data_IF_527470050000
#
_entry.id   IF_527470050000
#
_cell.length_a   1.000
_cell.length_b   1.000
_cell.length_c   1.000
_cell.angle_alpha   90.00
_cell.angle_beta   90.00
_cell.angle_gamma   90.00
#
_symmetry.space_group_name_H-M   'P 1'
#
loop_
_entity.id
_entity.type
_entity.pdbx_description
1 polymer ?
#
# COMPACT_ATOMS: atom_id res chain seq x y z
N UNK A 1 3.96 -6.38 6.31
CA UNK A 1 2.76 -6.04 5.41
C UNK A 1 1.78 -6.50 5.20
N UNK A 2 1.44 -7.71 4.83
CA UNK A 2 0.17 -8.43 4.72
C UNK A 2 -0.80 -8.20 5.83
N UNK A 3 -0.13 -7.99 7.37
CA UNK A 3 -0.98 -7.48 8.53
C UNK A 3 -1.32 -6.21 8.59
N UNK A 4 -0.74 -4.83 7.76
CA UNK A 4 -1.58 -3.94 7.23
C UNK A 4 -2.97 -4.05 6.47
N UNK A 5 -2.68 -5.10 5.64
CA UNK A 5 -3.04 -5.37 4.29
C UNK A 5 -4.88 -5.87 4.89
N UNK A 6 -4.57 -6.72 5.82
CA UNK A 6 -5.57 -7.37 6.63
C UNK A 6 -6.44 -6.25 7.46
N UNK A 7 -5.65 -5.46 8.19
CA UNK A 7 -6.09 -4.40 8.90
C UNK A 7 -6.96 -3.49 8.22
N UNK A 8 -6.22 -2.85 6.65
CA UNK A 8 -6.96 -2.02 6.22
C UNK A 8 -8.20 -2.61 5.61
N UNK A 9 -8.13 -4.00 5.62
CA UNK A 9 -9.77 -4.85 5.02
C UNK A 9 -10.66 -4.82 5.78
N UNK A 10 -10.16 -4.94 7.12
CA UNK A 10 -11.45 -5.14 8.20
C UNK A 10 -11.96 -3.41 8.69
N UNK A 11 -11.14 -2.82 8.42
CA UNK A 11 -11.71 -0.98 8.33
C UNK A 11 -12.66 -0.72 7.02
N UNK A 12 -12.20 -0.97 6.04
CA UNK A 12 -12.58 -0.92 4.73
C UNK A 12 -14.41 -1.51 4.88
N UNK A 13 -14.49 -3.02 5.13
CA UNK A 13 -15.83 -3.50 5.33
C UNK A 13 -16.55 -3.17 6.25
N UNK A 14 -16.44 -1.91 7.44
CA UNK A 14 -17.25 -1.54 7.94
C UNK A 14 -17.87 -0.06 7.96
N UNK A 15 -19.22 0.24 8.00
CA UNK A 15 -19.99 1.80 7.73
C UNK A 15 -19.21 2.76 9.33
N UNK A 16 -19.06 1.96 10.29
CA UNK A 16 -19.07 2.42 11.63
C UNK A 16 -17.51 3.58 12.06
N UNK A 17 -17.67 4.91 12.11
CA UNK A 17 -16.48 5.01 12.48
C UNK A 17 -15.77 4.84 13.84
N UNK A 18 -16.87 4.55 14.85
CA UNK A 18 -16.21 3.92 16.05
C UNK A 18 -15.58 2.55 15.81
N UNK A 19 -15.94 1.92 15.45
CA UNK A 19 -15.37 0.88 14.58
C UNK A 19 -14.38 0.32 14.00
N UNK A 20 -14.16 1.28 13.01
CA UNK A 20 -12.76 1.69 12.46
C UNK A 20 -11.70 1.98 13.27
N UNK A 21 -12.47 2.99 14.22
CA UNK A 21 -11.08 3.91 15.28
C UNK A 21 -10.46 2.44 16.13
N UNK A 22 -11.65 1.68 16.51
CA UNK A 22 -11.22 0.61 17.29
C UNK A 22 -10.07 -0.80 16.96
N UNK A 23 -10.62 -0.76 15.42
CA UNK A 23 -9.67 -1.71 14.30
C UNK A 23 -8.74 -1.07 14.31
N UNK A 24 -8.61 0.04 14.19
CA UNK A 24 -7.50 0.52 13.59
C UNK A 24 -6.39 0.76 15.18
N UNK A 25 -6.70 0.98 16.36
CA UNK A 25 -5.91 1.49 17.33
C UNK A 25 -5.56 0.04 18.05
N UNK A 26 -6.39 -1.15 18.00
CA UNK A 26 -6.06 -2.13 18.11
C UNK A 26 -4.52 -2.67 17.64
N UNK A 27 -4.81 -2.65 16.04
CA UNK A 27 -3.64 -2.65 15.25
C UNK A 27 -2.36 -1.90 15.61
N UNK A 28 -2.47 -0.82 16.05
CA UNK A 28 -1.14 0.26 15.85
C UNK A 28 -0.99 -0.26 17.64
N UNK A 29 -1.52 -0.67 18.45
CA UNK A 29 -0.93 -0.79 19.55
C UNK A 29 -0.10 -2.22 19.74
N UNK A 30 -0.35 -2.66 18.56
CA UNK A 30 0.78 -4.07 18.50
C UNK A 30 1.46 -4.30 18.19
N UNK A 31 2.03 -2.79 17.20
CA UNK A 31 3.26 -2.23 16.23
C UNK A 31 4.62 -1.91 17.04
N UNK A 32 5.77 -2.06 17.03
CA UNK A 32 6.55 -1.41 17.41
C UNK A 32 6.89 -0.20 16.93
N UNK A 33 7.79 0.60 17.66
CA UNK A 33 7.63 2.35 17.36
C UNK A 33 7.92 2.68 16.10
N UNK A 34 9.04 2.16 15.42
CA UNK A 34 9.42 2.46 13.87
C UNK A 34 8.11 2.06 13.07
N UNK A 35 7.72 0.48 13.15
CA UNK A 35 6.49 0.33 11.91
C UNK A 35 5.06 1.01 12.74
N UNK A 36 5.03 1.33 13.75
CA UNK A 36 3.94 2.32 14.15
C UNK A 36 3.59 3.42 13.61
N UNK A 37 4.65 4.23 13.72
CA UNK A 37 5.00 5.59 12.68
C UNK A 37 4.81 5.06 11.30
N UNK A 38 4.83 4.61 10.63
CA UNK A 38 5.05 3.74 9.04
C UNK A 38 3.59 3.52 8.80
N UNK A 39 2.87 2.83 9.44
CA UNK A 39 1.57 2.35 9.74
C UNK A 39 0.64 3.65 9.66
N UNK A 40 0.72 4.25 10.64
CA UNK A 40 -0.20 5.50 10.74
C UNK A 40 -0.11 6.05 9.31
N UNK A 41 1.43 6.58 9.16
CA UNK A 41 1.49 7.26 7.62
C UNK A 41 0.83 6.61 6.82
N UNK A 42 0.56 5.37 6.35
CA UNK A 42 0.14 4.25 5.97
C UNK A 42 -1.22 4.83 5.22
N UNK A 43 -1.62 4.32 6.83
CA UNK A 43 -3.27 4.31 7.27
C UNK A 43 -3.80 6.14 6.80
N UNK A 44 -3.13 6.75 6.39
CA UNK A 44 -3.52 8.21 5.90
C UNK A 44 -3.76 8.00 4.27
N UNK A 45 -3.00 7.23 3.59
CA UNK A 45 -3.10 6.56 2.19
C UNK A 45 -2.49 7.67 1.28
N UNK A 46 -0.86 7.47 2.50
CA UNK A 46 0.10 8.33 1.85
C UNK A 46 1.48 7.41 2.00
N UNK A 47 2.38 7.60 0.69
CA UNK A 47 3.77 6.52 1.29
C UNK A 47 4.33 7.64 2.15
N UNK A 48 4.51 8.78 2.47
CA UNK A 48 5.28 9.49 3.48
C UNK A 48 4.66 10.56 4.20
N UNK A 49 5.23 10.85 5.47
CA UNK A 49 3.99 11.70 6.32
C UNK A 49 3.99 13.45 5.83
N UNK A 50 3.25 14.08 5.61
CA UNK A 50 2.80 15.16 5.08
C UNK A 50 3.96 16.42 5.64
N UNK A 51 4.76 16.43 6.83
CA UNK A 51 5.67 17.06 7.03
C UNK A 51 6.61 17.20 6.27
N UNK A 52 6.82 15.93 5.48
CA UNK A 52 8.22 15.62 4.96
C UNK A 52 8.16 15.84 3.32
N UNK A 53 6.84 16.09 2.83
CA UNK A 53 6.77 16.80 1.26
C UNK A 53 7.45 15.98 0.37
N UNK A 54 7.67 14.91 0.63
CA UNK A 54 8.19 13.82 -0.66
C UNK A 54 7.44 13.00 -1.28
N UNK A 55 7.59 12.92 -2.99
CA UNK A 55 6.63 11.82 -3.47
C UNK A 55 7.81 11.21 -4.21
N UNK A 56 6.97 10.18 -4.29
CA UNK A 56 7.92 8.36 -5.10
C UNK A 56 8.26 9.64 -6.82
N UNK A 57 7.40 10.03 -7.08
CA UNK A 57 7.38 10.72 -8.72
C UNK A 57 7.08 9.59 -9.56
N UNK A 58 6.16 8.68 -9.58
CA UNK A 58 5.73 7.61 -10.40
C UNK A 58 4.32 8.55 -10.59
N UNK A 59 4.52 8.19 -12.23
CA UNK A 59 3.44 8.77 -13.03
C UNK A 59 2.40 7.12 -13.48
N UNK A 60 1.06 7.09 -13.22
CA UNK A 60 0.15 5.70 -13.90
C UNK A 60 0.48 4.81 -14.88
N UNK A 61 1.43 5.20 -15.94
CA UNK A 61 2.25 4.87 -17.11
C UNK A 61 3.28 4.53 -16.48
N UNK A 62 3.82 4.48 -15.79
CA UNK A 62 5.14 3.65 -15.03
C UNK A 62 4.86 2.51 -14.00
N UNK A 63 3.38 2.63 -13.41
CA UNK A 63 3.11 1.59 -12.30
C UNK A 63 2.42 0.76 -13.29
N UNK A 64 1.50 0.89 -14.03
CA UNK A 64 0.94 0.40 -14.84
C UNK A 64 2.04 -0.64 -15.40
N UNK A 65 3.45 0.26 -16.61
CA UNK A 65 4.09 -0.93 -16.81
C UNK A 65 4.80 -1.67 -15.80
N UNK A 66 5.14 -1.48 -14.55
CA UNK A 66 5.88 -1.86 -13.81
C UNK A 66 4.74 -3.41 -13.32
N UNK A 67 3.16 -3.10 -13.36
CA UNK A 67 2.35 -4.18 -12.99
C UNK A 67 2.30 -5.22 -14.56
N UNK A 68 2.96 -4.09 -15.39
CA UNK A 68 2.78 -5.53 -16.63
C UNK A 68 3.95 -6.36 -16.53
N UNK A 69 5.33 -5.91 -15.93
CA UNK A 69 6.35 -6.83 -15.86
C UNK A 69 5.94 -7.92 -15.28
N UNK A 70 5.04 -7.62 -13.99
CA UNK A 70 5.06 -8.69 -13.06
C UNK A 70 3.84 -9.55 -13.81
N UNK A 71 2.82 -9.10 -14.37
CA UNK A 71 1.54 -10.13 -14.61
C UNK A 71 2.12 -10.36 -15.96
N UNK A 72 2.76 -10.12 -17.02
CA UNK A 72 3.45 -10.98 -17.93
C UNK A 72 4.04 -12.68 -17.55
N UNK A 73 3.99 -12.21 -16.75
CA UNK A 73 4.56 -14.27 -15.98
C UNK A 73 3.02 -15.10 -16.22
N UNK A 74 2.02 -14.22 -16.35
CA UNK A 74 0.97 -15.05 -16.82
C UNK A 74 0.14 -14.76 -17.91
N UNK A 75 0.60 -14.22 -18.71
CA UNK A 75 0.13 -14.06 -20.31
C UNK A 75 -1.20 -13.12 -20.65
N UNK A 76 -1.87 -12.32 -19.21
CA UNK A 76 -2.95 -11.73 -19.63
C UNK A 76 -2.61 -9.89 -20.55
N UNK A 77 -3.38 -9.28 -21.22
CA UNK A 77 -3.21 -8.25 -21.77
C UNK A 77 -3.87 -7.25 -20.17
N UNK A 78 -3.04 -6.95 -19.83
CA UNK A 78 -3.54 -5.61 -18.44
C UNK A 78 -4.04 -4.52 -18.89
N UNK A 79 -4.16 -4.12 -19.98
CA UNK A 79 -5.04 -2.89 -20.74
C UNK A 79 -6.81 -3.47 -20.34
N UNK A 80 -7.18 -4.35 -20.97
CA UNK A 80 -8.52 -4.89 -20.62
C UNK A 80 -8.55 -5.27 -18.78
N UNK A 81 -7.97 -5.37 -18.05
CA UNK A 81 -7.50 -5.99 -16.80
C UNK A 81 -8.11 -4.35 -16.11
N UNK A 82 -7.46 -3.22 -16.59
CA UNK A 82 -7.60 -1.55 -16.21
C UNK A 82 -9.06 -1.68 -16.61
N UNK A 83 -9.39 -1.52 -18.00
CA UNK A 83 -10.99 -1.27 -18.13
C UNK A 83 -11.86 -2.12 -17.54
N UNK A 84 -12.03 -3.12 -16.70
CA UNK A 84 -12.34 -3.73 -16.06
C UNK A 84 -12.30 -3.36 -14.64
N UNK A 85 -11.94 -2.89 -13.75
CA UNK A 85 -11.57 -2.70 -12.55
C UNK A 85 -12.01 -1.06 -12.53
N UNK A 86 -12.79 -0.73 -11.82
CA UNK A 86 -12.64 0.97 -11.33
C UNK A 86 -11.65 1.38 -10.27
N UNK A 87 -11.25 0.45 -9.29
CA UNK A 87 -10.51 0.59 -8.64
C UNK A 87 -9.09 0.12 -8.79
N UNK A 88 -7.92 0.62 -8.33
CA UNK A 88 -6.93 0.58 -9.00
C UNK A 88 -5.94 -0.84 -8.14
N UNK A 89 -6.77 -0.62 -7.00
CA UNK A 89 -6.31 -2.20 -5.89
C UNK A 89 -6.71 -3.58 -6.37
N UNK A 90 -8.17 -3.78 -6.66
CA UNK A 90 -8.13 -5.19 -7.37
C UNK A 90 -8.08 -5.40 -8.39
N UNK A 91 -7.81 -4.37 -9.66
CA UNK A 91 -6.46 -4.27 -10.57
C UNK A 91 -5.00 -5.27 -10.50
N UNK A 92 -4.84 -4.30 -9.25
CA UNK A 92 -3.13 -4.43 -8.27
C UNK A 92 -3.43 -6.08 -8.46
N UNK A 93 -4.54 -6.32 -7.39
CA UNK A 93 -4.55 -7.78 -6.70
C UNK A 93 -4.20 -9.19 -7.95
N UNK A 94 -5.32 -8.75 -8.94
CA UNK A 94 -5.81 -9.74 -10.16
C UNK A 94 -4.24 -9.71 -10.70
N UNK A 95 -3.64 -8.46 -10.97
CA UNK A 95 -2.24 -8.77 -11.99
C UNK A 95 -1.28 -9.62 -11.63
N UNK A 96 -1.61 -9.30 -9.93
CA UNK A 96 -0.26 -10.25 -9.23
C UNK A 96 -0.17 -11.64 -8.50
N UNK A 97 -1.82 -11.92 -8.87
CA UNK A 97 -2.26 -13.45 -8.37
C UNK A 97 -1.66 -14.41 -9.15
N UNK A 98 -1.02 -15.04 -8.55
CA UNK A 98 -0.30 -16.01 -9.00
C UNK A 98 1.15 -15.86 -10.28
N UNK A 99 1.38 -14.62 -10.35
CA UNK A 99 2.58 -13.86 -10.33
C UNK A 99 3.93 -13.23 -9.71
N UNK A 100 3.75 -13.24 -8.08
CA UNK A 100 4.98 -13.31 -7.03
C UNK A 100 5.35 -13.77 -6.15
N UNK A 101 6.45 -14.00 -5.55
CA UNK A 101 6.81 -14.95 -4.38
C UNK A 101 5.72 -15.20 -3.28
N UNK A 102 4.75 -14.19 -2.99
CA UNK A 102 3.40 -14.53 -2.17
C UNK A 102 4.65 -13.91 -0.54
N UNK A 103 5.63 -13.36 -0.87
CA UNK A 103 6.14 -13.32 0.83
C UNK A 103 5.05 -11.92 1.11
N UNK A 104 5.70 -12.19 2.79
CA UNK A 104 5.30 -10.90 3.49
C UNK A 104 6.25 -10.43 3.84
N UNK A 105 6.33 -8.84 3.32
CA UNK A 105 7.68 -7.98 4.15
C UNK A 105 7.44 -7.12 4.98
N UNK A 106 8.24 -6.94 5.75
CA UNK A 106 7.84 -5.73 7.49
C UNK A 106 7.51 -4.42 6.87
N UNK A 107 7.08 -3.75 7.13
CA UNK A 107 6.69 -2.56 6.67
C UNK A 107 8.24 -1.72 7.21
N UNK A 108 8.97 -1.51 7.30
CA UNK A 108 10.23 -1.14 7.64
C UNK A 108 11.10 -1.97 6.58
N UNK A 109 11.17 -3.13 6.01
CA UNK A 109 11.73 -3.11 4.40
C UNK A 109 10.78 -2.81 3.24
N UNK A 110 9.59 -2.66 3.50
CA UNK A 110 8.62 -2.01 2.48
C UNK A 110 8.73 -0.41 2.16
N UNK A 111 9.18 0.48 3.48
CA UNK A 111 9.49 1.33 3.37
C UNK A 111 11.06 1.82 2.48
N UNK A 112 12.18 0.81 3.20
CA UNK A 112 13.29 1.19 2.59
C UNK A 112 13.45 0.58 1.19
N UNK A 113 12.85 0.19 0.22
CA UNK A 113 12.68 -0.35 -0.96
C UNK A 113 11.52 1.11 -1.36
N UNK A 114 11.12 1.30 -0.65
CA UNK A 114 9.82 2.88 -1.68
C UNK A 114 10.91 3.83 -1.46
N UNK A 115 12.19 3.98 -0.51
CA UNK A 115 13.19 5.16 -0.51
C UNK A 115 14.22 4.61 -1.75
N UNK A 116 14.84 3.75 -1.66
CA UNK A 116 15.26 3.21 -3.37
C UNK A 116 14.78 3.64 -4.75
N UNK A 117 13.37 3.46 -4.73
CA UNK A 117 12.80 3.67 -5.76
C UNK A 117 12.63 5.20 -5.71
N UNK A 118 11.99 5.94 -5.15
CA UNK A 118 12.29 7.27 -4.75
C UNK A 118 13.59 8.07 -4.93
N UNK A 119 14.77 7.44 -4.40
CA UNK A 119 16.15 7.81 -4.98
C UNK A 119 16.39 7.62 -6.31
N UNK A 120 16.21 6.57 -6.72
CA UNK A 120 16.51 6.16 -8.67
C UNK A 120 16.79 7.23 -9.55
N UNK A 121 17.74 7.30 -10.21
CA UNK A 121 17.97 8.65 -11.14
C UNK A 121 16.91 8.53 -12.17
N UNK A 122 16.48 7.71 -12.71
CA UNK A 122 16.03 7.06 -13.90
C UNK A 122 14.47 6.84 -13.46
N UNK A 123 13.59 7.03 -14.25
CA UNK A 123 12.12 6.65 -14.53
C UNK A 123 12.32 5.00 -15.08
N UNK A 124 13.00 4.69 -15.59
CA UNK A 124 12.78 3.00 -15.75
C UNK A 124 13.57 2.24 -14.92
N UNK A 125 14.66 2.94 -13.98
CA UNK A 125 15.29 2.42 -12.90
C UNK A 125 14.54 2.19 -11.92
N UNK A 126 13.37 3.78 -11.89
CA UNK A 126 12.14 3.29 -10.88
C UNK A 126 10.69 2.45 -10.81
N UNK A 127 10.55 2.25 -12.29
CA UNK A 127 9.96 0.97 -12.99
C UNK A 127 10.38 -0.39 -12.05
N UNK A 128 11.64 -0.65 -12.75
CA UNK A 128 12.23 -1.93 -12.59
C UNK A 128 12.33 -2.26 -10.96
N UNK A 129 12.97 -1.45 -9.93
CA UNK A 129 12.27 -1.29 -8.51
C UNK A 129 11.06 -1.33 -8.21
N UNK A 130 9.71 -0.50 -8.80
CA UNK A 130 8.83 -0.79 -8.33
C UNK A 130 8.04 -2.38 -8.64
N UNK A 131 8.84 -3.08 -10.09
CA UNK A 131 8.03 -4.54 -10.75
C UNK A 131 8.59 -4.98 -9.62
N UNK A 132 10.29 -5.51 -8.68
CA UNK A 132 10.88 -5.78 -7.96
C UNK A 132 10.17 -6.10 -6.84
N UNK A 133 9.78 -4.71 -6.31
CA UNK A 133 8.94 -5.08 -4.91
C UNK A 133 7.94 -5.79 -5.21
N UNK A 134 6.77 -5.63 -5.94
CA UNK A 134 6.06 -6.02 -6.30
C UNK A 134 5.88 -7.43 -6.56
N UNK A 135 6.75 -8.30 -7.41
CA UNK A 135 7.13 -9.18 -7.36
C UNK A 135 7.30 -10.01 -6.41
N UNK A 136 7.81 -9.43 -5.06
CA UNK A 136 8.11 -10.42 -4.02
C UNK A 136 6.73 -10.61 -3.59
N UNK A 137 5.66 -9.52 -2.93
CA UNK A 137 5.19 -9.32 -2.13
C UNK A 137 4.04 -10.40 -1.97
N UNK A 138 3.65 -10.40 -1.35
CA UNK A 138 1.76 -11.38 -1.11
C UNK A 138 1.01 -10.16 -2.37
N UNK A 139 0.29 -10.97 -2.64
CA UNK A 139 -0.79 -10.10 -3.71
C UNK A 139 -1.71 -8.83 -3.10
N UNK A 140 -2.16 -9.60 -1.93
CA UNK A 140 -2.79 -8.67 -1.16
C UNK A 140 -2.23 -7.39 -0.21
N UNK A 141 -0.82 -8.45 0.18
CA UNK A 141 0.24 -6.70 0.45
C UNK A 141 0.40 -6.08 -0.72
N UNK A 142 0.36 -6.27 -1.87
CA UNK A 142 0.96 -5.46 -3.15
C UNK A 142 -0.31 -4.45 -4.04
N UNK A 143 -1.29 -4.96 -3.48
CA UNK A 143 -2.56 -4.45 -3.44
C UNK A 143 -2.55 -3.26 -2.92
N UNK A 144 -2.52 -2.75 -1.52
CA UNK A 144 -2.80 -2.01 -0.71
C UNK A 144 -0.95 -0.80 -0.99
N UNK A 145 -0.52 -1.47 -1.16
CA UNK A 145 1.05 -0.80 -1.19
C UNK A 145 0.98 -0.09 -2.64
N UNK A 146 -0.12 -0.58 -3.85
CA UNK A 146 -0.22 0.40 -4.76
C UNK A 146 -1.57 1.15 -4.54
N UNK A 147 -2.28 1.17 -3.62
CA UNK A 147 -3.20 2.08 -3.14
C UNK A 147 -2.79 3.02 -2.26
N UNK A 148 -1.43 3.43 -1.30
CA UNK A 148 -0.75 3.94 -0.94
C UNK A 148 0.04 5.26 -1.72
N UNK A 149 0.84 4.20 -2.65
CA UNK A 149 2.01 5.20 -3.50
C UNK A 149 0.81 5.53 -4.79
N UNK A 150 -0.39 5.40 -5.02
CA UNK A 150 -1.27 6.07 -6.04
C UNK A 150 -2.12 6.78 -5.03
N UNK A 151 -2.36 6.98 -3.35
CA UNK A 151 -2.89 8.19 -3.09
C UNK A 151 -4.48 7.40 -3.08
N UNK A 152 -4.78 5.95 -3.34
CA UNK A 152 -6.36 5.86 -3.55
C UNK A 152 -6.38 4.63 -2.59
N UNK A 153 -6.09 4.65 -1.18
CA UNK A 153 -6.66 3.74 -0.07
C UNK A 153 -8.15 3.71 -0.34
N UNK A 154 -9.17 4.81 -0.08
CA UNK A 154 -10.22 4.55 -0.15
C UNK A 154 -10.76 3.56 0.77
N UNK A 155 -10.55 3.40 2.19
CA UNK A 155 -11.12 2.31 2.92
C UNK A 155 -11.92 3.18 4.01
N UNK A 156 -12.16 4.77 3.63
CA UNK A 156 -13.46 5.73 4.60
C UNK A 156 -12.59 5.85 5.95
N UNK A 157 -11.15 6.11 5.89
CA UNK A 157 -9.98 6.39 7.18
C UNK A 157 -10.24 8.03 6.73
N UNK A 158 -10.35 8.88 6.81
CA UNK A 158 -9.37 10.28 7.34
C UNK A 158 -8.56 10.32 8.21
N UNK A 159 -7.69 11.29 8.22
CA UNK A 159 -6.72 11.35 8.67
C UNK A 159 -6.84 11.53 10.71
N UNK A 160 -8.07 12.67 10.40
CA UNK A 160 -9.09 12.37 12.29
C UNK A 160 -9.55 11.40 12.92
N UNK A 161 -9.46 10.32 12.21
CA UNK A 161 -9.56 8.92 12.60
C UNK A 161 -8.17 7.67 12.76
N UNK A 162 -6.90 8.08 12.18
CA UNK A 162 -6.18 7.97 12.69
C UNK A 162 -6.09 8.80 13.75
N UNK A 163 -5.59 9.89 14.05
CA UNK A 163 -5.53 10.40 15.19
C UNK A 163 -6.12 10.09 16.34
N UNK A 164 -7.75 10.03 15.97
CA UNK A 164 -8.47 9.41 17.16
C UNK A 164 -7.62 7.60 17.35
N UNK A 165 -7.30 7.17 16.43
CA UNK A 165 -6.79 5.51 16.97
C UNK A 165 -5.32 5.46 17.88
N UNK A 166 -4.83 6.59 17.47
CA UNK A 166 -3.52 6.74 17.89
C UNK A 166 -3.68 7.12 19.88
N UNK A 167 -4.58 8.44 19.67
CA UNK A 167 -5.55 8.35 21.31
C UNK A 167 -5.86 7.39 21.83
N UNK A 168 -6.71 6.95 21.24
CA UNK A 168 -7.13 5.46 21.64
C UNK A 168 -6.40 4.35 22.10
N UNK A 169 -5.40 3.98 21.13
CA UNK A 169 -3.86 2.80 21.59
C UNK A 169 -3.17 3.19 22.53
N UNK A 170 -3.00 4.81 22.71
CA UNK A 170 -2.02 5.05 23.96
C UNK A 170 -2.80 5.78 25.19
N UNK A 171 -4.09 6.04 25.27
CA UNK A 171 -4.44 7.00 26.55
C UNK A 171 -4.11 8.16 26.16
N UNK A 172 -3.90 9.06 25.18
CA UNK A 172 -3.67 10.14 25.18
C UNK A 172 -4.34 10.62 24.80
#
# INVERSE_FOLDING_TARGET
>A
MLDFARAADSIAATGSTLEKTRLLADYLAGLPDDDLRRAAIYMTGQPYGRAERRKLNLGGATIGRALQQVARLSGAPLWDLYLRHSDVGDWAREALSGSTRGEDLPLGEVAARLEEIRQAATVAEKERLLAQLLATLDPEAGRYLLKIVTFELRIGLQEGLVEAALARAFDV
#
